data_IF_319856022351
#
_entry.id   IF_319856022351
#
_cell.length_a   1.000
_cell.length_b   1.000
_cell.length_c   1.000
_cell.angle_alpha   90.00
_cell.angle_beta   90.00
_cell.angle_gamma   90.00
#
_symmetry.space_group_name_H-M   'P 1'
#
loop_
_entity.id
_entity.type
_entity.pdbx_description
1 polymer ?
#
# COMPACT_ATOMS: atom_id res chain seq x y z
N UNK A 1 -8.55 -9.43 13.73
CA UNK A 1 -8.82 -8.38 12.86
C UNK A 1 -9.62 -8.99 11.94
N UNK A 2 -10.82 -8.18 11.70
CA UNK A 2 -11.79 -8.92 10.33
C UNK A 2 -10.75 -8.30 9.05
N UNK A 3 -11.42 -8.77 7.71
CA UNK A 3 -10.96 -8.33 6.54
C UNK A 3 -11.05 -7.35 6.15
N UNK A 4 -12.44 -6.57 6.58
CA UNK A 4 -12.70 -5.37 6.37
C UNK A 4 -11.55 -4.03 7.15
N UNK A 5 -11.31 -4.59 8.89
CA UNK A 5 -10.70 -4.26 9.30
C UNK A 5 -8.70 -3.99 8.98
N UNK A 6 -8.78 -4.77 8.14
CA UNK A 6 -7.44 -5.32 7.91
C UNK A 6 -7.17 -4.09 6.77
N UNK A 7 -7.94 -4.31 5.49
CA UNK A 7 -8.38 -3.67 4.55
C UNK A 7 -8.06 -1.82 4.86
N UNK A 8 -8.93 -1.61 5.61
CA UNK A 8 -8.61 0.20 6.37
C UNK A 8 -7.20 -0.08 6.84
N UNK A 9 -6.95 -0.45 7.67
CA UNK A 9 -5.70 -0.21 8.02
C UNK A 9 -4.38 -0.24 7.10
N UNK A 10 -4.41 -1.26 6.28
CA UNK A 10 -3.66 -1.07 4.34
C UNK A 10 -3.72 0.16 4.03
N UNK A 11 -5.30 0.42 3.46
CA UNK A 11 -5.64 1.88 3.05
C UNK A 11 -5.22 3.19 3.42
N UNK A 12 -4.82 3.07 4.92
CA UNK A 12 -4.43 4.56 5.84
C UNK A 12 -2.97 4.51 5.22
N UNK A 13 -2.03 3.40 5.13
CA UNK A 13 -0.73 3.27 4.93
C UNK A 13 -0.49 3.21 3.23
N UNK A 14 -1.58 3.06 2.04
CA UNK A 14 -1.73 3.88 0.87
C UNK A 14 -1.91 5.65 0.77
N UNK A 15 -2.96 5.58 1.80
CA UNK A 15 -3.25 6.92 1.52
C UNK A 15 -2.14 7.52 2.10
N UNK A 16 -0.97 7.62 3.00
CA UNK A 16 0.46 8.25 3.51
C UNK A 16 0.91 7.86 2.67
N UNK A 17 1.49 6.95 1.50
CA UNK A 17 3.05 6.82 1.07
C UNK A 17 2.27 7.64 -0.01
N UNK A 18 0.77 7.42 -0.75
CA UNK A 18 0.29 8.35 -1.49
C UNK A 18 0.41 9.59 -1.59
N UNK A 19 0.44 10.32 -0.61
CA UNK A 19 0.50 11.69 -0.30
C UNK A 19 1.48 12.57 -0.57
N UNK A 20 2.55 11.76 -0.81
CA UNK A 20 4.35 12.05 -0.23
C UNK A 20 5.02 11.19 -1.34
N UNK A 21 4.63 10.57 -2.44
CA UNK A 21 5.58 9.61 -3.38
C UNK A 21 5.59 10.37 -4.91
N UNK A 22 5.34 11.55 -4.67
CA UNK A 22 5.76 12.75 -5.72
C UNK A 22 7.47 12.91 -5.76
N UNK A 23 7.87 12.10 -6.87
CA UNK A 23 9.63 12.69 -6.68
C UNK A 23 10.10 11.04 -5.62
N UNK A 24 9.48 9.83 -5.25
CA UNK A 24 9.95 8.97 -4.93
C UNK A 24 10.57 8.01 -5.87
N UNK A 25 11.55 7.31 -5.69
CA UNK A 25 11.85 5.80 -5.98
C UNK A 25 10.98 4.37 -6.07
N UNK A 26 10.67 3.81 -6.63
CA UNK A 26 10.29 2.39 -6.58
C UNK A 26 10.32 1.64 -5.42
N UNK A 27 11.51 1.62 -4.77
CA UNK A 27 12.03 0.70 -3.65
C UNK A 27 12.05 1.62 -2.35
N UNK A 28 11.48 3.13 -2.87
CA UNK A 28 11.38 3.55 -1.42
C UNK A 28 9.72 3.64 -1.07
N UNK A 29 8.65 3.20 -2.04
CA UNK A 29 7.81 2.55 -2.33
C UNK A 29 7.09 1.72 -1.54
N UNK A 30 7.50 1.07 -1.98
CA UNK A 30 7.64 -0.08 -1.36
C UNK A 30 8.10 -0.86 0.04
N UNK A 31 9.40 0.02 0.24
CA UNK A 31 9.81 -0.11 2.06
C UNK A 31 9.20 0.66 3.10
N UNK A 32 8.20 2.08 2.67
CA UNK A 32 7.40 2.58 3.05
C UNK A 32 6.32 1.72 3.37
N UNK A 33 5.34 1.51 2.23
CA UNK A 33 4.37 0.21 2.30
C UNK A 33 4.36 -0.96 3.50
N UNK A 34 5.55 -2.13 3.62
CA UNK A 34 6.39 -2.65 4.38
C UNK A 34 6.04 -2.14 5.48
N UNK A 35 7.11 -0.68 5.83
CA UNK A 35 6.98 -0.32 6.91
C UNK A 35 5.37 0.07 7.97
N UNK A 36 4.86 0.83 7.09
CA UNK A 36 3.69 1.36 7.34
C UNK A 36 2.50 0.00 7.69
N UNK A 37 2.58 -1.10 7.15
CA UNK A 37 1.68 -2.48 7.28
C UNK A 37 2.42 -2.72 8.55
N UNK A 38 3.56 -2.90 8.74
CA UNK A 38 3.97 -3.26 10.12
C UNK A 38 3.74 -2.30 11.60
N UNK A 39 4.04 -0.91 11.20
CA UNK A 39 3.11 -0.30 12.07
C UNK A 39 1.53 -0.28 12.64
N UNK A 40 1.02 -0.59 11.49
CA UNK A 40 -0.36 -1.03 11.75
C UNK A 40 -1.09 -2.41 12.45
N UNK A 41 0.38 -3.24 12.25
CA UNK A 41 0.01 -5.02 12.70
C UNK A 41 -0.60 -5.38 11.79
N UNK A 42 -0.51 -5.24 10.37
CA UNK A 42 -0.86 -5.92 8.71
C UNK A 42 -0.12 -6.48 8.44
N UNK A 43 0.56 -7.75 8.31
CA UNK A 43 1.03 -8.43 7.50
C UNK A 43 0.97 -8.21 6.35
N UNK A 44 1.62 -7.62 4.85
CA UNK A 44 1.67 -7.65 3.55
C UNK A 44 3.01 -8.71 2.88
N UNK A 45 2.50 -9.87 3.05
CA UNK A 45 3.00 -10.03 1.58
C UNK A 45 4.13 -9.81 0.24
N UNK A 46 5.33 -10.24 -0.07
CA UNK A 46 6.14 -9.15 -1.25
C UNK A 46 5.20 -9.01 -1.99
N UNK A 47 4.44 -10.20 -2.95
CA UNK A 47 3.68 -10.10 -3.82
C UNK A 47 2.32 -9.00 -3.66
N UNK A 48 1.72 -8.39 -2.15
CA UNK A 48 0.98 -7.15 -2.18
C UNK A 48 1.80 -6.04 -2.30
N UNK A 49 2.87 -6.17 -1.53
CA UNK A 49 3.38 -5.05 -1.47
C UNK A 49 3.55 -4.19 -2.79
N UNK A 50 4.55 -5.55 -3.69
CA UNK A 50 5.08 -4.94 -5.22
C UNK A 50 3.96 -4.41 -5.67
N UNK A 51 2.56 -5.26 -5.46
CA UNK A 51 1.26 -4.90 -6.96
C UNK A 51 0.93 -3.65 -6.00
N UNK A 52 1.07 -3.11 -4.95
CA UNK A 52 0.39 -1.84 -4.13
C UNK A 52 1.15 -0.89 -4.91
N UNK A 53 2.97 -1.08 -4.38
CA UNK A 53 4.03 -0.05 -5.16
C UNK A 53 3.68 0.57 -6.38
N UNK A 54 3.22 -0.60 -7.29
CA UNK A 54 3.31 -0.68 -9.05
C UNK A 54 2.36 0.71 -8.92
N UNK A 55 0.82 0.10 -8.01
CA UNK A 55 -0.20 1.22 -9.06
C UNK A 55 0.06 2.36 -8.19
N UNK A 56 0.65 2.48 -6.99
CA UNK A 56 1.18 3.65 -6.36
C UNK A 56 1.95 4.86 -7.06
N UNK A 57 2.68 4.17 -7.99
CA UNK A 57 3.73 4.72 -8.81
C UNK A 57 3.08 4.96 -9.96
N UNK A 58 1.99 4.26 -10.41
CA UNK A 58 1.38 4.39 -11.70
C UNK A 58 0.43 5.77 -11.92
N UNK A 59 -0.14 5.47 -11.05
CA UNK A 59 -1.41 6.83 -11.06
C UNK A 59 -1.02 7.44 -9.94
N UNK A 60 -0.94 8.79 -10.57
CA UNK A 60 -1.30 9.96 -9.87
C UNK A 60 -2.81 10.52 -9.49
N UNK A 61 -3.10 9.55 -8.51
CA UNK A 61 -4.43 9.85 -7.82
C UNK A 61 -4.70 8.85 -6.58
N UNK A 62 -6.40 8.85 -6.56
CA UNK A 62 -6.16 7.90 -4.98
C UNK A 62 -6.25 6.32 -5.54
N UNK A 63 -5.37 5.07 -4.76
CA UNK A 63 -5.59 3.98 -5.10
C UNK A 63 -6.41 3.43 -4.14
N UNK A 64 -6.85 2.77 -3.78
CA UNK A 64 -7.75 1.41 -3.45
C UNK A 64 -7.10 -0.13 -3.33
N UNK A 65 -6.09 0.24 -2.15
CA UNK A 65 -5.69 -0.88 -1.57
C UNK A 65 -7.22 -2.14 -1.50
N UNK A 66 -8.42 -2.36 -1.63
CA UNK A 66 -9.28 -3.75 -1.69
C UNK A 66 -9.09 -3.54 -3.34
N UNK A 67 -8.84 -2.45 -4.22
CA UNK A 67 -9.74 -2.94 -5.55
C UNK A 67 -7.83 -3.71 -6.06
N UNK A 68 -6.77 -3.30 -5.40
CA UNK A 68 -5.13 -4.03 -5.96
C UNK A 68 -5.04 -5.47 -5.24
N UNK A 69 -5.70 -5.57 -4.08
CA UNK A 69 -5.59 -6.71 -3.56
C UNK A 69 -6.87 -7.93 -3.64
N UNK A 70 -7.83 -7.54 -4.38
CA UNK A 70 -8.79 -8.55 -4.67
C UNK A 70 -8.49 -9.42 -6.05
N UNK A 71 -7.88 -8.69 -6.84
CA UNK A 71 -6.89 -9.66 -8.14
C UNK A 71 -5.75 -10.43 -8.19
N UNK A 72 -6.00 -10.72 -6.60
CA UNK A 72 -4.62 -11.55 -6.37
C UNK A 72 -5.41 -13.57 -6.39
#
# INVERSE_FOLDING_TARGET
MTEQDRLAAIQTVVDRVTSWQDGATEGTVADELRRGSEEVGVDLSDDEIARLADVIQDRHGAVSAAEVLSEG
#
